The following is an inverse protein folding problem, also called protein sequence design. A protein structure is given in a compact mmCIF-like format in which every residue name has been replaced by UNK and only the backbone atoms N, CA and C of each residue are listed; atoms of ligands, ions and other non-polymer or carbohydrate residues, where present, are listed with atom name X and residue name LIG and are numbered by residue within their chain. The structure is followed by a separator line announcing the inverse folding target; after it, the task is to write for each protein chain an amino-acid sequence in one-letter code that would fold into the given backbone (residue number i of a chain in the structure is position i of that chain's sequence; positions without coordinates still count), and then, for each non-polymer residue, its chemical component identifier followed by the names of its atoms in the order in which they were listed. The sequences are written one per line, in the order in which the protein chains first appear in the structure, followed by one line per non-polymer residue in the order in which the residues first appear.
data_IF_848069429495
#
_entry.id   IF_848069429495
#
_cell.length_a   1.000
_cell.length_b   1.000
_cell.length_c   1.000
_cell.angle_alpha   90.00
_cell.angle_beta   90.00
_cell.angle_gamma   90.00
#
_symmetry.space_group_name_H-M   'P 1'
#
loop_
_entity.id
_entity.type
_entity.pdbx_description
1 polymer ?
#
# COMPACT_ATOMS: atom_id res chain seq x y z
N UNK A 1 21.79 -3.83 -9.16
CA UNK A 1 20.92 -3.09 -8.54
C UNK A 1 21.55 -2.99 -7.06
N UNK A 2 21.86 -1.58 -6.80
CA UNK A 2 22.18 -1.03 -5.11
C UNK A 2 20.75 -0.37 -4.54
N UNK A 3 20.34 -0.94 -3.39
CA UNK A 3 19.46 -0.78 -2.91
C UNK A 3 19.09 -0.28 -1.54
N UNK A 4 19.14 0.95 -1.05
CA UNK A 4 18.94 1.36 0.53
C UNK A 4 17.63 1.49 1.10
N UNK A 5 17.65 0.63 2.22
CA UNK A 5 16.17 0.89 2.86
C UNK A 5 16.09 1.22 4.34
N UNK A 6 15.60 2.67 3.92
CA UNK A 6 15.01 3.27 5.48
C UNK A 6 14.03 2.71 6.11
N UNK A 7 14.21 2.27 7.20
CA UNK A 7 13.02 1.95 8.18
C UNK A 7 13.39 0.43 8.22
N UNK A 8 14.58 -0.39 7.98
CA UNK A 8 14.62 -1.53 7.46
C UNK A 8 14.41 -2.15 8.97
N UNK A 9 14.09 -1.68 9.79
CA UNK A 9 13.93 -2.06 11.62
C UNK A 9 12.70 -2.01 11.13
N UNK A 10 11.96 -2.18 10.86
CA UNK A 10 10.36 -2.22 10.90
C UNK A 10 9.86 -3.25 10.44
N UNK A 11 8.78 -3.77 10.52
CA UNK A 11 7.77 -5.35 10.06
C UNK A 11 8.35 -5.10 8.60
N UNK A 12 7.88 -3.54 7.81
CA UNK A 12 7.51 -3.47 6.52
C UNK A 12 8.84 -3.35 5.35
N UNK A 13 9.74 -2.32 6.30
CA UNK A 13 11.45 -2.44 5.82
C UNK A 13 11.76 -3.73 6.20
N UNK A 14 11.69 -4.30 7.21
CA UNK A 14 12.45 -5.36 7.19
C UNK A 14 12.07 -6.74 6.25
N UNK A 15 10.54 -6.79 6.11
CA UNK A 15 10.34 -7.86 5.05
C UNK A 15 10.79 -7.84 3.56
N UNK A 16 11.29 -6.16 3.18
CA UNK A 16 11.54 -5.29 2.26
C UNK A 16 13.07 -5.69 1.77
N UNK A 17 13.74 -5.80 3.07
CA UNK A 17 14.79 -5.96 2.62
C UNK A 17 15.28 -7.86 2.50
N UNK A 18 14.55 -8.81 3.18
CA UNK A 18 14.11 -9.89 3.16
C UNK A 18 14.39 -10.56 1.56
N UNK A 19 13.19 -9.85 0.68
CA UNK A 19 12.59 -10.16 -0.36
C UNK A 19 13.84 -9.71 -1.64
N UNK A 20 14.46 -8.24 -1.20
CA UNK A 20 15.33 -8.16 -2.09
C UNK A 20 16.67 -8.76 -1.66
N UNK A 21 17.05 -9.21 -1.06
CA UNK A 21 18.68 -10.03 -0.44
C UNK A 21 18.12 -11.34 -1.00
N UNK A 22 17.17 -11.83 -1.25
CA UNK A 22 16.43 -13.07 -1.65
C UNK A 22 16.60 -13.36 -3.11
N UNK A 23 16.39 -11.96 -3.77
CA UNK A 23 16.55 -12.03 -5.26
C UNK A 23 18.19 -11.55 -5.68
N UNK A 24 18.92 -11.17 -4.52
CA UNK A 24 20.20 -11.45 -5.14
C UNK A 24 20.41 -9.91 -5.14
N UNK A 25 19.77 -9.11 -4.67
CA UNK A 25 20.18 -7.70 -5.15
C UNK A 25 21.24 -7.27 -3.58
N UNK A 26 21.63 -6.00 -4.02
CA UNK A 26 22.81 -5.61 -3.29
C UNK A 26 21.91 -4.35 -2.36
N UNK A 27 21.97 -4.84 -0.96
CA UNK A 27 21.04 -4.31 -0.20
C UNK A 27 21.73 -3.42 1.12
N UNK A 28 21.69 -2.40 1.33
CA UNK A 28 22.51 -2.05 2.51
C UNK A 28 20.86 -0.93 3.52
N UNK A 29 21.32 -1.33 4.54
CA UNK A 29 19.86 -0.47 5.47
C UNK A 29 20.52 0.53 6.40
N UNK A 30 19.66 1.46 6.22
CA UNK A 30 19.61 3.05 7.11
C UNK A 30 19.46 2.60 8.15
N UNK A 31 20.05 2.57 9.46
CA UNK A 31 19.92 2.76 10.74
C UNK A 31 20.10 3.79 11.35
N UNK A 32 19.40 4.12 12.53
CA UNK A 32 19.30 5.87 13.56
C UNK A 32 20.14 5.41 14.53
N UNK A 33 20.50 4.11 14.74
CA UNK A 33 21.98 4.34 16.04
C UNK A 33 23.16 3.30 15.36
N UNK A 34 24.45 3.70 16.08
CA UNK A 34 25.76 2.89 15.72
C UNK A 34 25.92 2.15 14.98
N UNK A 35 25.37 1.74 13.37
CA UNK A 35 25.66 0.66 13.03
C UNK A 35 27.20 0.49 12.30
N UNK A 36 27.88 -0.39 12.47
CA UNK A 36 28.86 -0.34 11.33
C UNK A 36 28.53 -1.41 10.17
N UNK A 37 29.52 -0.73 9.04
CA UNK A 37 29.22 -1.63 7.66
C UNK A 37 28.67 -2.75 8.00
N UNK A 38 27.75 -3.36 7.33
CA UNK A 38 26.91 -2.95 5.62
C UNK A 38 26.21 -2.26 6.14
N UNK A 39 25.68 -1.67 7.37
CA UNK A 39 24.80 -0.50 7.53
C UNK A 39 25.22 0.98 7.32
N UNK A 40 24.28 1.56 7.39
CA UNK A 40 24.54 3.09 7.65
C UNK A 40 24.15 3.75 8.35
N UNK A 41 24.75 4.73 9.62
CA UNK A 41 24.18 5.48 10.32
C UNK A 41 23.51 6.83 9.65
N UNK A 42 22.26 6.41 9.97
CA UNK A 42 20.98 8.11 9.43
C UNK A 42 21.06 8.57 10.02
N UNK A 43 21.36 9.04 11.53
CA UNK A 43 21.01 10.06 12.52
C UNK A 43 21.84 10.94 12.23
N UNK A 44 23.34 10.91 11.10
CA UNK A 44 24.09 11.58 10.94
C UNK A 44 23.70 11.99 9.74
N UNK A 45 24.20 12.93 9.49
CA UNK A 45 24.62 13.50 7.89
C UNK A 45 25.26 12.70 7.17
N UNK A 46 26.62 12.58 7.14
CA UNK A 46 27.69 11.85 6.54
C UNK A 46 27.66 10.23 6.50
N UNK A 47 26.54 9.93 7.00
CA UNK A 47 25.95 8.34 7.17
C UNK A 47 24.85 8.43 6.07
N UNK A 48 24.22 9.27 6.09
CA UNK A 48 23.35 9.20 5.46
C UNK A 48 23.86 9.91 3.78
N UNK A 49 24.26 11.05 3.83
CA UNK A 49 24.92 11.23 2.27
C UNK A 49 25.98 10.07 1.45
N UNK A 50 26.67 9.29 2.40
CA UNK A 50 27.23 8.01 1.78
C UNK A 50 26.18 7.12 1.35
N UNK A 51 24.88 6.78 1.93
CA UNK A 51 24.11 5.72 1.40
C UNK A 51 23.25 6.14 0.36
N UNK A 52 23.25 7.39 0.18
CA UNK A 52 22.22 8.14 -0.76
C UNK A 52 23.47 8.00 -1.88
N UNK A 53 24.75 8.77 -1.88
CA UNK A 53 25.78 8.13 -3.12
C UNK A 53 26.08 6.71 -3.14
N UNK A 54 25.76 5.75 -3.04
CA UNK A 54 25.67 4.43 -2.91
C UNK A 54 24.97 3.69 -3.55
N UNK A 55 24.12 4.17 -3.32
CA UNK A 55 22.37 3.57 -3.84
C UNK A 55 21.94 3.90 -4.99
N UNK A 56 21.47 2.83 -5.97
CA UNK A 56 20.73 3.28 -7.10
C UNK A 56 19.24 3.68 -6.83
N UNK A 57 18.60 2.83 -5.93
CA UNK A 57 17.53 3.33 -5.32
C UNK A 57 16.82 3.57 -3.97
N UNK A 58 16.56 4.16 -3.45
CA UNK A 58 16.39 4.08 -2.05
C UNK A 58 14.72 3.86 -1.52
N UNK A 59 14.55 2.42 -1.17
CA UNK A 59 13.17 2.55 -0.21
C UNK A 59 12.77 3.31 0.63
N UNK A 60 11.98 3.99 1.09
CA UNK A 60 11.38 4.52 2.34
C UNK A 60 10.40 3.56 2.68
N UNK A 61 10.34 3.00 4.04
CA UNK A 61 9.59 2.45 5.00
C UNK A 61 9.41 2.66 6.33
N UNK A 62 9.68 4.54 6.31
CA UNK A 62 9.72 5.07 7.54
C UNK A 62 7.86 5.63 7.62
N UNK A 63 7.47 5.97 8.85
CA UNK A 63 6.37 6.61 9.31
C UNK A 63 5.69 7.35 7.93
N UNK A 64 5.02 7.27 7.02
CA UNK A 64 4.44 8.31 6.43
C UNK A 64 4.42 10.62 6.74
N UNK A 65 4.12 10.10 7.77
CA UNK A 65 3.96 11.30 8.54
C UNK A 65 5.19 12.21 9.26
N UNK A 66 6.10 11.29 9.28
CA UNK A 66 7.64 11.76 9.51
C UNK A 66 8.15 12.50 8.12
N UNK A 67 8.63 13.45 8.23
CA UNK A 67 9.15 13.94 7.48
C UNK A 67 10.92 13.82 7.54
N UNK A 68 11.17 13.04 6.51
CA UNK A 68 12.49 12.34 6.89
C UNK A 68 13.17 12.84 5.68
N UNK A 69 14.25 14.07 6.79
CA UNK A 69 15.64 14.98 5.55
C UNK A 69 16.54 13.65 4.91
N UNK A 70 15.95 12.44 4.64
CA UNK A 70 17.38 11.58 4.57
C UNK A 70 16.59 11.17 3.07
N UNK A 71 15.28 11.27 2.75
CA UNK A 71 14.60 11.18 1.88
C UNK A 71 14.23 12.10 0.85
N UNK A 72 14.16 13.69 1.47
CA UNK A 72 14.06 14.78 0.70
C UNK A 72 15.38 14.99 -0.31
N UNK A 73 16.67 14.49 0.61
CA UNK A 73 17.78 14.65 -0.22
C UNK A 73 18.30 13.42 -1.08
N UNK A 74 17.79 12.40 -0.63
CA UNK A 74 17.87 11.41 -1.36
C UNK A 74 17.24 11.50 -2.74
N UNK A 75 15.90 12.09 -2.57
CA UNK A 75 15.43 13.04 -4.36
C UNK A 75 15.57 14.37 -5.29
N UNK A 76 16.91 14.57 -4.45
CA UNK A 76 17.92 15.12 -5.25
C UNK A 76 18.62 14.31 -6.47
N UNK A 77 18.94 13.30 -6.08
CA UNK A 77 19.90 12.69 -6.69
C UNK A 77 19.66 11.06 -7.30
N UNK A 78 18.89 10.38 -6.95
CA UNK A 78 18.42 8.82 -6.92
C UNK A 78 16.88 8.80 -6.45
N UNK A 79 16.04 7.94 -7.18
CA UNK A 79 14.92 7.31 -7.01
C UNK A 79 14.55 7.00 -5.61
N UNK A 80 13.12 7.58 -5.50
CA UNK A 80 13.28 6.92 -4.11
C UNK A 80 11.38 6.57 -4.59
N UNK A 81 11.42 5.06 -3.32
CA UNK A 81 9.97 4.13 -3.56
C UNK A 81 9.55 4.30 -2.17
N UNK A 82 8.76 5.20 -1.79
CA UNK A 82 7.95 5.12 -0.28
C UNK A 82 6.35 4.45 0.13
N UNK A 83 6.79 3.53 1.16
CA UNK A 83 5.77 2.88 1.34
C UNK A 83 4.18 3.78 1.87
N UNK A 84 4.28 4.89 1.99
CA UNK A 84 3.71 6.27 2.40
C UNK A 84 3.15 6.87 1.22
N UNK A 85 2.17 7.33 2.05
CA UNK A 85 1.37 8.80 0.69
C UNK A 85 2.35 10.03 0.62
N UNK A 86 3.11 10.40 1.24
CA UNK A 86 3.87 11.73 1.20
C UNK A 86 4.10 11.72 -0.17
N UNK A 87 3.72 12.90 -0.97
CA UNK A 87 4.27 13.60 -1.62
C UNK A 87 5.36 14.64 -1.99
N UNK A 88 6.38 13.89 -1.70
CA UNK A 88 7.79 14.92 -1.82
C UNK A 88 8.23 15.23 -2.56
N UNK A 89 8.62 16.57 -3.24
CA UNK A 89 9.05 17.15 -4.49
C UNK A 89 10.58 17.00 -4.22
N UNK A 90 11.48 16.94 -5.55
CA UNK A 90 12.84 16.65 -5.59
C UNK A 90 13.27 16.81 -7.16
N UNK A 91 14.27 16.37 -7.56
CA UNK A 91 14.48 16.62 -8.57
C UNK A 91 14.52 14.83 -9.28
N UNK A 92 14.74 14.11 -8.48
CA UNK A 92 14.89 12.53 -8.93
C UNK A 92 13.15 12.06 -8.91
N UNK A 93 13.05 11.31 -9.49
CA UNK A 93 11.57 10.31 -9.46
C UNK A 93 11.15 9.99 -8.13
N UNK A 94 9.89 10.34 -7.73
CA UNK A 94 9.28 9.82 -6.33
C UNK A 94 8.39 8.63 -6.43
N UNK A 95 8.31 7.72 -6.35
CA UNK A 95 7.05 6.68 -6.13
C UNK A 95 6.77 6.83 -4.80
N UNK A 96 5.20 7.15 -4.83
CA UNK A 96 4.30 6.77 -3.31
C UNK A 96 4.00 5.26 -3.60
N UNK A 97 2.64 5.82 -2.04
CA UNK A 97 1.93 4.15 -2.07
C UNK A 97 2.53 2.93 -2.49
N UNK A 98 3.61 3.18 -2.64
CA UNK A 98 4.06 1.36 -2.52
C UNK A 98 3.86 0.89 -1.18
N UNK A 99 2.51 0.78 -1.20
CA UNK A 99 2.38 -0.08 0.19
C UNK A 99 0.65 -0.95 0.02
N UNK A 100 -0.09 -1.64 0.76
CA UNK A 100 -1.24 -2.36 0.15
C UNK A 100 -2.45 -1.28 0.00
N UNK A 101 -2.63 -0.27 0.99
CA UNK A 101 -3.66 0.63 0.70
C UNK A 101 -3.61 1.87 1.45
N UNK A 102 -3.28 2.96 0.76
CA UNK A 102 -3.21 3.01 -0.86
C UNK A 102 -2.17 2.45 -1.30
N UNK A 103 -2.44 1.74 -2.41
CA UNK A 103 -1.66 1.10 -3.15
C UNK A 103 -2.37 0.24 -4.20
N UNK A 104 -1.73 -1.44 -3.78
CA UNK A 104 -1.89 -2.45 -4.74
C UNK A 104 -3.56 -2.97 -4.64
N UNK A 105 -4.05 -3.02 -3.48
CA UNK A 105 -5.89 -3.15 -3.21
C UNK A 105 -6.60 -2.24 -4.12
N UNK A 106 -6.28 -0.85 -3.76
CA UNK A 106 -6.64 0.30 -4.68
C UNK A 106 -7.05 -0.38 -6.22
N UNK A 107 -5.97 -1.23 -6.56
CA UNK A 107 -5.87 -1.64 -8.13
C UNK A 107 -6.58 -3.09 -8.37
N UNK A 108 -7.34 -3.67 -7.56
CA UNK A 108 -8.30 -4.78 -7.28
C UNK A 108 -9.45 -5.07 -8.11
N UNK A 109 -10.34 -3.76 -8.46
CA UNK A 109 -11.18 -3.82 -9.57
C UNK A 109 -10.71 -4.11 -11.17
N UNK A 110 -9.57 -3.54 -11.45
CA UNK A 110 -8.94 -3.97 -12.71
C UNK A 110 -8.41 -5.79 -12.57
N UNK A 111 -8.85 -6.37 -11.52
CA UNK A 111 -8.72 -8.33 -11.67
C UNK A 111 -10.29 -8.16 -12.91
N UNK A 112 -11.42 -7.37 -12.73
CA UNK A 112 -12.48 -8.14 -13.22
C UNK A 112 -12.35 -7.63 -14.75
N UNK A 113 -12.79 -8.81 -16.00
CA UNK A 113 -12.87 -8.70 -17.38
C UNK A 113 -13.36 -7.35 -18.05
N UNK A 114 -14.18 -6.89 -17.39
CA UNK A 114 -15.12 -5.72 -18.31
C UNK A 114 -14.72 -4.62 -17.48
N UNK A 115 -14.59 -3.44 -18.18
CA UNK A 115 -14.78 -1.94 -17.70
C UNK A 115 -15.77 -0.98 -18.06
N UNK A 116 -17.02 -1.65 -18.63
CA UNK A 116 -18.31 -0.79 -19.35
C UNK A 116 -19.57 -0.90 -17.90
N UNK A 117 -19.00 -1.05 -17.14
CA UNK A 117 -20.50 -1.55 -15.83
C UNK A 117 -19.83 -0.60 -15.01
N UNK A 118 -20.91 -0.84 -13.82
CA UNK A 118 -20.71 -0.11 -12.63
C UNK A 118 -20.04 -0.96 -11.67
N UNK A 119 -18.70 -0.57 -11.29
CA UNK A 119 -18.18 -1.04 -10.36
C UNK A 119 -18.23 -0.95 -8.66
N UNK A 120 -18.11 -1.99 -7.65
CA UNK A 120 -17.78 -1.67 -6.33
C UNK A 120 -16.93 -2.33 -5.78
N UNK A 121 -16.16 -1.77 -5.36
CA UNK A 121 -15.35 -2.02 -4.87
C UNK A 121 -15.06 -2.06 -3.04
N UNK A 122 -14.96 -2.89 -2.40
CA UNK A 122 -14.63 -3.32 -1.09
C UNK A 122 -13.52 -3.94 -0.27
N UNK A 123 -12.63 -3.09 0.35
CA UNK A 123 -11.37 -3.80 1.37
C UNK A 123 -11.55 -3.72 2.49
N UNK A 124 -11.52 -5.12 3.22
CA UNK A 124 -11.34 -5.04 4.83
C UNK A 124 -9.95 -5.55 5.46
N UNK A 125 -9.73 -4.45 5.96
CA UNK A 125 -8.26 -5.17 6.64
C UNK A 125 -8.80 -5.55 8.22
N UNK A 126 -7.88 -6.40 8.77
CA UNK A 126 -8.42 -7.25 9.82
C UNK A 126 -7.11 -7.52 10.79
N UNK A 127 -5.99 -6.76 10.08
CA UNK A 127 -4.84 -6.79 10.77
C UNK A 127 -4.62 -6.11 11.77
N UNK A 128 -3.44 -6.36 13.12
CA UNK A 128 -2.88 -4.59 14.08
C UNK A 128 -2.57 -4.17 13.40
N UNK A 129 -3.44 -2.73 13.75
CA UNK A 129 -2.52 -1.57 13.46
C UNK A 129 -1.65 -0.70 14.28
N UNK A 130 -0.44 -0.37 13.32
CA UNK A 130 0.33 0.13 13.99
C UNK A 130 0.14 1.48 14.50
N UNK A 131 0.55 2.49 15.47
CA UNK A 131 0.14 3.76 15.19
C UNK A 131 0.11 4.75 13.74
N UNK A 132 1.18 4.67 12.78
CA UNK A 132 1.70 4.83 12.24
C UNK A 132 0.66 4.71 10.61
N UNK A 133 0.18 3.20 10.56
CA UNK A 133 -0.93 2.63 9.76
C UNK A 133 -2.08 3.34 10.20
N UNK A 134 -2.41 3.19 11.56
CA UNK A 134 -3.80 4.45 12.08
C UNK A 134 -3.84 5.36 12.11
N UNK A 135 -2.42 6.82 11.83
CA UNK A 135 -2.67 7.39 11.44
C UNK A 135 -3.03 7.99 10.07
N UNK A 136 -2.40 7.16 8.85
CA UNK A 136 -2.57 7.09 7.37
C UNK A 136 -3.79 6.28 7.27
N UNK A 137 -4.66 5.86 7.87
CA UNK A 137 -5.96 5.33 7.87
C UNK A 137 -7.37 6.96 8.36
N UNK A 138 -7.01 7.24 9.22
CA UNK A 138 -7.01 8.36 9.34
C UNK A 138 -7.53 9.78 8.07
N UNK A 139 -6.48 9.79 7.85
CA UNK A 139 -6.10 10.99 6.68
C UNK A 139 -7.16 10.03 5.55
N UNK A 140 -6.73 8.85 5.35
CA UNK A 140 -7.78 8.13 3.86
C UNK A 140 -9.62 8.68 4.72
N UNK A 141 -9.78 8.02 5.96
CA UNK A 141 -11.09 8.71 6.16
C UNK A 141 -11.40 10.24 6.12
N UNK A 142 -10.67 11.01 6.49
CA UNK A 142 -11.25 12.03 6.56
C UNK A 142 -11.20 13.09 5.20
N UNK A 143 -10.82 12.13 3.63
CA UNK A 143 -10.88 12.39 2.51
C UNK A 143 -11.91 11.82 1.87
N UNK A 144 -12.89 10.64 2.50
CA UNK A 144 -14.24 9.63 1.94
C UNK A 144 -14.94 10.61 1.89
N UNK A 145 -15.85 10.13 0.75
CA UNK A 145 -17.22 11.06 1.00
C UNK A 145 -18.18 11.26 1.93
N UNK A 146 -17.45 11.50 3.26
CA UNK A 146 -18.01 11.51 4.30
C UNK A 146 -18.99 10.41 5.10
N UNK A 147 -19.70 10.41 6.34
CA UNK A 147 -19.46 9.28 7.12
C UNK A 147 -21.15 8.51 6.66
N UNK A 148 -20.95 8.24 5.16
CA UNK A 148 -21.73 7.34 4.56
C UNK A 148 -21.18 5.59 5.45
N UNK A 149 -21.94 4.89 6.12
CA UNK A 149 -21.69 3.83 6.43
C UNK A 149 -22.95 3.10 5.92
N UNK A 150 -22.66 1.79 5.49
CA UNK A 150 -23.53 0.77 5.70
C UNK A 150 -23.27 -0.25 6.32
N UNK A 151 -24.16 -1.08 6.81
CA UNK A 151 -23.96 -1.90 7.72
C UNK A 151 -25.19 -3.24 6.88
N UNK A 152 -23.69 -4.57 7.96
CA UNK A 152 -24.15 -5.52 7.89
C UNK A 152 -24.29 -6.47 6.29
N UNK A 153 -23.53 -5.80 5.32
CA UNK A 153 -23.02 -6.30 4.36
C UNK A 153 -22.48 -7.38 4.04
N UNK A 154 -22.71 -8.42 3.45
CA UNK A 154 -22.56 -10.00 2.57
C UNK A 154 -21.36 -9.36 2.05
N UNK A 155 -19.86 -9.96 1.82
CA UNK A 155 -19.05 -10.56 1.23
C UNK A 155 -19.17 -11.48 0.74
N UNK A 156 -19.42 -11.90 -0.24
CA UNK A 156 -19.74 -13.75 -0.16
C UNK A 156 -19.27 -14.39 -0.71
N UNK A 157 -18.13 -13.82 -2.00
CA UNK A 157 -16.59 -14.80 -1.87
C UNK A 157 -15.68 -14.97 -0.71
N UNK A 158 -15.96 -14.10 0.62
CA UNK A 158 -15.21 -13.80 1.52
C UNK A 158 -15.57 -14.54 3.19
N UNK A 159 -17.10 -14.78 2.27
CA UNK A 159 -17.81 -15.39 3.75
C UNK A 159 -17.84 -14.60 4.84
N UNK A 160 -18.29 -13.49 4.62
CA UNK A 160 -17.96 -12.33 5.54
C UNK A 160 -19.31 -11.04 5.68
N UNK A 161 -19.37 -10.80 6.44
CA UNK A 161 -20.61 -9.67 6.85
C UNK A 161 -19.93 -8.72 7.97
N UNK A 162 -19.81 -7.34 7.12
CA UNK A 162 -19.05 -5.96 7.50
C UNK A 162 -19.72 -4.77 7.22
N UNK A 163 -19.06 -4.06 8.43
CA UNK A 163 -20.07 -2.48 8.08
C UNK A 163 -19.02 -1.62 7.44
N UNK A 164 -19.46 -1.08 6.13
CA UNK A 164 -18.48 -0.68 5.12
C UNK A 164 -18.44 1.07 5.42
N UNK A 165 -17.53 1.71 4.90
CA UNK A 165 -17.67 3.05 5.13
C UNK A 165 -17.09 3.43 3.95
N UNK A 166 -17.62 4.40 3.47
CA UNK A 166 -16.61 5.06 1.97
C UNK A 166 -15.74 5.51 2.06
N UNK A 167 -14.69 4.90 1.07
CA UNK A 167 -13.16 5.15 1.33
C UNK A 167 -13.16 5.93 -0.14
N UNK A 168 -11.95 6.88 -0.32
CA UNK A 168 -11.13 7.21 -1.16
C UNK A 168 -10.33 8.01 -0.74
N UNK A 169 -8.65 6.72 -1.85
CA UNK A 169 -7.29 7.22 -1.64
C UNK A 169 -6.35 8.21 -2.60
N UNK A 170 -5.44 8.28 -3.03
CA UNK A 170 -4.83 8.86 -3.79
C UNK A 170 -4.90 8.38 -5.08
N UNK A 171 -4.97 6.93 -5.24
CA UNK A 171 -5.22 6.27 -6.64
C UNK A 171 -7.09 5.86 -7.15
N UNK A 172 -7.49 5.82 -6.16
CA UNK A 172 -8.95 5.56 -6.95
C UNK A 172 -9.64 6.49 -7.95
N UNK A 173 -9.01 8.02 -8.09
CA UNK A 173 -9.37 8.67 -9.16
C UNK A 173 -8.29 7.70 -10.20
N UNK A 174 -7.18 7.53 -10.73
CA UNK A 174 -6.67 7.35 -11.45
C UNK A 174 -7.20 5.60 -11.51
N UNK A 175 -7.99 5.13 -11.13
CA UNK A 175 -8.60 3.66 -11.53
C UNK A 175 -10.00 4.06 -11.83
N UNK A 176 -10.67 4.93 -11.34
CA UNK A 176 -11.62 5.36 -11.90
C UNK A 176 -11.64 5.69 -13.41
N UNK A 177 -10.60 6.38 -13.89
CA UNK A 177 -10.54 6.72 -15.28
C UNK A 177 -10.01 5.75 -16.34
N UNK A 178 -10.24 4.42 -15.66
CA UNK A 178 -10.09 3.22 -16.56
C UNK A 178 -11.48 2.35 -16.74
N UNK A 179 -12.31 3.00 -16.19
CA UNK A 179 -13.84 2.70 -16.10
C UNK A 179 -14.62 3.31 -16.49
N UNK A 180 -15.51 2.83 -17.26
CA UNK A 180 -16.97 4.20 -18.33
C UNK A 180 -17.70 4.78 -17.11
N UNK A 181 -17.29 3.81 -15.47
CA UNK A 181 -18.15 5.12 -14.87
C UNK A 181 -17.77 4.99 -13.74
N UNK A 182 -17.61 5.90 -12.79
CA UNK A 182 -16.48 5.72 -11.14
C UNK A 182 -17.12 4.15 -10.31
N UNK A 183 -15.87 3.95 -10.26
CA UNK A 183 -15.73 2.90 -9.17
C UNK A 183 -16.83 3.21 -7.62
N UNK A 184 -17.58 2.74 -7.36
CA UNK A 184 -17.89 2.93 -5.51
C UNK A 184 -16.79 2.62 -4.47
N UNK A 185 -16.20 3.40 -3.90
CA UNK A 185 -14.74 2.99 -3.39
C UNK A 185 -16.02 2.77 -1.37
N UNK A 186 -15.51 1.38 -1.07
CA UNK A 186 -15.98 1.12 0.24
C UNK A 186 -14.69 0.34 1.26
N UNK A 187 -14.70 0.58 2.24
CA UNK A 187 -13.64 0.09 3.31
C UNK A 187 -14.39 -0.19 4.61
N UNK A 188 -14.21 -1.68 4.55
CA UNK A 188 -14.78 -2.84 5.47
C UNK A 188 -13.52 -2.74 6.49
N UNK A 189 -14.38 -2.47 8.21
CA UNK A 189 -13.48 -2.68 9.21
C UNK A 189 -13.64 -3.90 9.94
N UNK A 190 -12.96 -4.48 10.54
CA UNK A 190 -13.00 -5.86 11.18
C UNK A 190 -13.53 -5.55 12.65
N UNK A 191 -14.58 -5.82 12.82
CA UNK A 191 -15.82 -5.41 14.04
C UNK A 191 -15.90 -4.37 14.06
N UNK A 192 -17.01 -4.19 15.09
CA UNK A 192 -17.70 -3.26 15.44
C UNK A 192 -17.21 -1.63 16.14
N UNK A 193 -16.11 -2.95 16.97
CA UNK A 193 -15.21 -2.13 18.28
C UNK A 193 -14.39 -1.13 17.43
N UNK A 194 -13.28 -1.57 16.08
CA UNK A 194 -12.62 -0.45 15.85
C UNK A 194 -13.94 0.12 14.46
N UNK A 195 -14.69 0.14 14.58
CA UNK A 195 -15.39 1.41 13.60
C UNK A 195 -15.91 2.00 14.58
N UNK A 196 -15.86 1.66 15.67
CA UNK A 196 -16.78 3.15 16.59
C UNK A 196 -15.68 3.52 18.01
N UNK A 197 -13.95 2.71 17.50
CA UNK A 197 -13.31 3.91 17.52
C UNK A 197 -12.86 5.02 16.83
N UNK A 198 -12.93 4.44 15.81
CA UNK A 198 -12.79 5.38 14.19
C UNK A 198 -14.21 6.40 14.56
N UNK A 199 -15.14 6.42 14.46
CA UNK A 199 -16.00 7.52 15.40
C UNK A 199 -15.61 8.33 16.06
N UNK A 200 -15.45 7.55 17.10
CA UNK A 200 -15.03 8.68 18.66
C UNK A 200 -13.37 9.04 18.26
N UNK A 201 -12.73 8.60 16.95
CA UNK A 201 -11.20 9.06 16.92
C UNK A 201 -11.67 10.77 16.41
N UNK A 202 -13.25 11.30 15.57
CA UNK A 202 -12.90 11.88 14.59
C UNK A 202 -12.80 13.43 15.74
N UNK A 203 -11.94 14.30 15.39
CA UNK A 203 -12.17 15.39 16.45
C UNK A 203 -11.02 15.10 17.45
N UNK A 204 -10.66 14.09 17.36
CA UNK A 204 -9.06 14.09 19.02
C UNK A 204 -7.98 14.73 17.92
N UNK A 205 -7.02 14.65 19.16
CA UNK A 205 -5.35 15.00 18.69
C UNK A 205 -5.16 13.41 17.72
N UNK A 206 -3.80 13.89 16.43
CA UNK A 206 -3.96 12.86 15.48
C UNK A 206 -2.88 11.93 16.64
N UNK A 207 -2.40 11.63 17.09
CA UNK A 207 -1.66 11.02 18.62
C UNK A 207 -2.58 9.90 19.03
N UNK A 208 -3.43 11.04 19.68
CA UNK A 208 -4.25 10.01 20.46
C UNK A 208 -5.33 9.57 19.44
N UNK A 209 -5.76 10.18 18.99
CA UNK A 209 -6.39 9.26 17.45
C UNK A 209 -5.82 8.14 17.03
N UNK A 210 -4.82 7.85 16.99
CA UNK A 210 -4.03 6.77 16.62
C UNK A 210 -3.87 5.94 17.26
N UNK A 211 -3.83 6.32 18.65
CA UNK A 211 -3.76 5.45 19.95
C UNK A 211 -4.78 4.81 20.12
N UNK A 212 -5.95 5.04 20.18
CA UNK A 212 -7.16 4.55 20.36
C UNK A 212 -7.34 3.80 18.87
N UNK A 213 -7.37 3.74 17.89
CA UNK A 213 -6.96 2.93 16.69
C UNK A 213 -6.42 1.73 16.48
N UNK A 214 -5.23 1.81 16.93
CA UNK A 214 -4.60 0.96 17.17
C UNK A 214 -5.04 -0.10 18.33
N UNK A 215 -5.21 0.08 19.93
CA UNK A 215 -5.42 -0.22 20.94
C UNK A 215 -6.97 -1.09 20.40
N UNK A 216 -7.85 -0.25 19.46
CA UNK A 216 -9.34 -1.06 18.79
C UNK A 216 -9.22 -2.17 17.97
N UNK A 217 -8.03 -2.29 17.01
CA UNK A 217 -7.86 -3.25 15.58
C UNK A 217 -7.26 -4.26 16.59
N UNK A 218 -7.31 -5.54 15.99
CA UNK A 218 -7.18 -6.74 15.96
C UNK A 218 -8.36 -7.05 16.94
N UNK A 219 -9.53 -6.66 17.19
CA UNK A 219 -10.42 -7.72 17.88
C UNK A 219 -11.49 -8.18 16.58
N UNK A 220 -11.17 -8.59 15.99
CA UNK A 220 -11.97 -8.82 14.52
C UNK A 220 -12.15 -9.92 13.76
N UNK A 221 -10.45 -10.05 14.13
CA UNK A 221 -9.99 -11.06 12.99
C UNK A 221 -10.59 -12.16 12.15
N UNK A 222 -10.51 -12.19 11.07
CA UNK A 222 -11.09 -13.48 10.07
C UNK A 222 -9.44 -14.42 9.96
N UNK A 223 -9.64 -15.29 10.57
CA UNK A 223 -8.60 -16.35 11.13
C UNK A 223 -7.95 -16.83 9.82
N UNK A 224 -6.46 -16.59 10.13
CA UNK A 224 -5.12 -16.48 8.65
C UNK A 224 -5.29 -15.31 8.28
N UNK A 225 -5.98 -14.34 7.46
CA UNK A 225 -6.29 -13.54 6.99
C UNK A 225 -6.21 -11.78 7.47
N UNK A 226 -5.44 -11.22 7.20
CA UNK A 226 -5.55 -9.54 7.49
C UNK A 226 -5.91 -8.77 6.30
N UNK A 227 -6.04 -9.11 5.25
CA UNK A 227 -6.49 -8.44 3.85
C UNK A 227 -7.70 -9.61 3.40
N UNK A 228 -8.60 -8.58 2.86
CA UNK A 228 -9.58 -8.75 2.06
C UNK A 228 -9.98 -8.41 1.38
N UNK A 229 -10.17 -8.09 0.11
CA UNK A 229 -10.78 -6.86 -0.94
C UNK A 229 -11.70 -8.06 -2.26
N UNK A 230 -12.68 -7.57 -1.97
CA UNK A 230 -13.48 -7.39 -3.44
C UNK A 230 -14.03 -6.57 -4.55
N UNK A 231 -13.86 -6.82 -5.49
CA UNK A 231 -14.56 -5.87 -6.49
C UNK A 231 -15.73 -6.87 -7.30
N UNK A 232 -17.05 -6.23 -7.44
CA UNK A 232 -17.75 -6.71 -8.52
C UNK A 232 -18.29 -5.90 -9.70
N UNK A 233 -18.51 -5.80 -10.82
CA UNK A 233 -20.08 -5.90 -11.25
C UNK A 233 -21.31 -5.73 -11.69
N UNK A 234 -21.69 -6.66 -10.37
CA UNK A 234 -23.14 -7.19 -10.43
C UNK A 234 -23.27 -8.58 -11.05
N UNK A 235 -22.39 -9.07 -11.69
CA UNK A 235 -22.51 -10.17 -12.73
C UNK A 235 -20.68 -10.81 -12.48
N UNK A 236 -20.07 -10.04 -12.53
CA UNK A 236 -18.52 -10.73 -12.17
C UNK A 236 -17.92 -9.96 -10.99
N UNK A 237 -17.50 -11.05 -10.51
CA UNK A 237 -16.65 -10.93 -9.22
C UNK A 237 -15.50 -11.57 -8.49
N UNK A 238 -14.58 -10.18 -8.04
CA UNK A 238 -13.04 -10.97 -8.02
C UNK A 238 -13.26 -10.90 -6.35
N UNK A 239 -12.39 -11.53 -5.70
CA UNK A 239 -12.55 -12.01 -4.45
C UNK A 239 -10.72 -11.91 -4.24
N UNK A 240 -10.21 -11.45 -2.75
CA UNK A 240 -8.74 -11.12 -2.55
C UNK A 240 -8.53 -11.58 -1.40
N UNK A 241 -7.60 -12.35 -0.62
CA UNK A 241 -7.19 -12.74 0.23
C UNK A 241 -5.70 -12.62 0.80
N UNK A 242 -5.49 -12.13 1.68
CA UNK A 242 -4.07 -12.29 2.03
C UNK A 242 -3.86 -11.93 3.29
N UNK A 243 -2.78 -13.48 3.47
CA UNK A 243 -2.53 -13.61 4.95
C UNK A 243 -1.81 -12.76 6.10
N UNK A 244 -0.82 -11.59 5.14
CA UNK A 244 0.17 -10.49 5.90
C UNK A 244 -0.07 -9.18 5.25
N UNK A 245 -0.76 -8.02 5.62
CA UNK A 245 -0.35 -7.18 4.97
C UNK A 245 1.30 -6.55 4.99
N UNK A 246 2.00 -6.74 5.93
CA UNK A 246 3.84 -6.63 5.63
C UNK A 246 3.49 -6.91 3.91
N UNK A 247 3.49 -8.33 4.14
CA UNK A 247 4.09 -9.02 3.32
C UNK A 247 4.00 -8.27 1.91
N UNK A 248 2.34 -7.81 1.93
CA UNK A 248 1.81 -7.38 0.57
C UNK A 248 2.23 -5.89 0.42
N UNK A 249 2.01 -5.00 1.18
CA UNK A 249 3.22 -4.17 1.73
C UNK A 249 4.76 -4.23 0.82
N UNK A 250 5.59 -4.78 1.33
CA UNK A 250 6.75 -5.47 0.96
C UNK A 250 6.62 -5.53 -0.57
N UNK A 251 5.75 -6.58 -1.22
CA UNK A 251 6.12 -7.37 -2.52
C UNK A 251 5.53 -6.38 -3.27
N UNK A 252 4.57 -5.17 -2.91
CA UNK A 252 4.50 -3.82 -3.97
C UNK A 252 5.91 -2.67 -3.74
N UNK A 253 6.14 -2.78 -2.78
CA UNK A 253 7.50 -1.75 -2.75
C UNK A 253 8.76 -2.65 -3.94
N UNK A 254 9.05 -3.86 -3.61
CA UNK A 254 9.76 -4.58 -3.99
C UNK A 254 9.41 -5.12 -5.53
N UNK A 255 8.63 -4.80 -6.03
CA UNK A 255 7.87 -4.94 -7.35
C UNK A 255 8.25 -3.34 -8.22
N UNK A 256 8.05 -2.32 -7.67
CA UNK A 256 8.38 -0.75 -7.90
C UNK A 256 10.18 -1.04 -8.06
N UNK A 257 10.55 -1.52 -7.42
CA UNK A 257 12.45 -1.50 -7.18
C UNK A 257 12.12 -1.94 -8.59
N UNK A 258 12.15 -3.37 -8.32
CA UNK A 258 12.25 -4.60 -10.11
C UNK A 258 12.02 -3.39 -10.91
N UNK A 259 10.83 -2.88 -11.08
CA UNK A 259 10.16 -2.09 -12.43
C UNK A 259 11.08 -1.57 -12.76
N UNK A 260 11.52 -0.16 -11.66
CA UNK A 260 12.86 0.79 -11.75
C UNK A 260 13.93 0.28 -12.62
N UNK A 261 14.76 -0.75 -11.49
CA UNK A 261 15.70 -1.71 -12.14
C UNK A 261 15.83 -2.27 -13.88
N UNK A 262 14.61 -2.31 -14.29
CA UNK A 262 14.30 -2.80 -15.38
C UNK A 262 14.29 -1.95 -16.52
N UNK A 263 13.42 -0.86 -16.25
CA UNK A 263 13.18 0.26 -17.01
C UNK A 263 14.81 1.30 -17.11
N UNK A 264 15.94 1.20 -16.40
CA UNK A 264 17.44 1.71 -16.73
C UNK A 264 17.24 3.28 -16.83
N UNK A 265 18.28 4.01 -16.60
CA UNK A 265 18.38 5.33 -16.91
C UNK A 265 16.76 6.38 -17.94
N UNK A 266 17.41 5.81 -18.85
CA UNK A 266 16.13 6.48 -20.16
C UNK A 266 14.39 6.30 -19.66
N UNK A 267 14.55 5.29 -19.51
CA UNK A 267 13.23 4.96 -18.92
C UNK A 267 12.40 5.27 -18.07
N UNK A 268 13.16 6.06 -16.79
CA UNK A 268 13.23 6.33 -15.38
C UNK A 268 12.77 7.60 -15.92
N UNK A 269 13.50 8.58 -16.90
CA UNK A 269 13.37 9.95 -16.93
C UNK A 269 11.80 10.40 -18.18
N UNK A 270 12.02 9.02 -18.96
CA UNK A 270 10.56 9.18 -19.54
C UNK A 270 9.43 9.29 -18.55
N UNK A 271 8.95 9.14 -17.28
CA UNK A 271 8.22 8.99 -16.10
C UNK A 271 7.81 10.15 -15.73
N UNK A 272 6.75 10.93 -15.47
CA UNK A 272 6.48 11.62 -14.58
C UNK A 272 7.56 11.69 -13.18
N UNK A 273 7.83 12.84 -12.65
CA UNK A 273 8.77 13.28 -11.02
C UNK A 273 8.04 12.38 -10.11
N UNK A 274 6.74 12.48 -9.76
CA UNK A 274 6.00 11.68 -9.39
C UNK A 274 5.13 11.36 -9.32
N UNK A 275 4.98 10.03 -9.06
CA UNK A 275 3.84 8.86 -9.21
C UNK A 275 3.33 7.95 -8.40
N UNK A 276 2.08 7.24 -7.95
CA UNK A 276 2.29 6.30 -7.53
C UNK A 276 2.56 4.66 -7.87
N UNK A 277 2.79 3.95 -6.76
CA UNK A 277 3.10 2.75 -7.35
C UNK A 277 2.56 2.04 -8.21
N UNK A 278 1.32 2.30 -7.82
CA UNK A 278 0.20 1.84 -8.88
C UNK A 278 0.01 1.96 -10.33
N UNK A 279 0.34 3.97 -10.42
CA UNK A 279 0.43 4.43 -11.70
C UNK A 279 1.72 3.88 -12.30
N UNK A 280 2.48 3.89 -11.80
CA UNK A 280 3.86 3.04 -12.20
C UNK A 280 3.97 1.42 -13.03
N UNK A 281 3.26 0.45 -11.99
CA UNK A 281 2.68 -0.28 -12.67
C UNK A 281 1.77 -0.90 -13.47
N UNK A 282 0.76 0.23 -13.81
CA UNK A 282 0.27 0.30 -14.92
C UNK A 282 0.54 0.43 -16.34
N UNK A 283 1.85 2.13 -15.68
CA UNK A 283 2.40 2.49 -17.07
C UNK A 283 3.28 1.35 -17.42
N UNK A 284 3.59 0.22 -16.63
CA UNK A 284 5.04 -0.71 -17.37
C UNK A 284 4.26 -1.57 -17.53
N UNK A 285 3.19 -2.29 -17.83
CA UNK A 285 2.13 -3.37 -17.90
C UNK A 285 2.38 -4.47 -16.83
N UNK A 286 2.58 -4.09 -15.06
CA UNK A 286 2.91 -5.07 -14.08
C UNK A 286 1.70 -5.38 -13.61
N UNK A 287 0.72 -6.76 -13.76
CA UNK A 287 -0.17 -6.75 -13.19
C UNK A 287 -0.26 -6.89 -12.04
N UNK A 288 -1.35 -6.16 -11.27
CA UNK A 288 -1.58 -5.77 -10.33
C UNK A 288 -2.09 -7.44 -9.44
N UNK A 289 -2.13 -8.47 -10.08
CA UNK A 289 -2.59 -9.97 -9.11
C UNK A 289 -1.30 -10.50 -9.43
N UNK A 290 -0.42 -10.60 -9.71
CA UNK A 290 0.99 -10.51 -10.36
C UNK A 290 1.58 -10.28 -8.72
N UNK A 291 1.72 -9.11 -8.35
CA UNK A 291 2.24 -8.46 -6.86
C UNK A 291 1.46 -9.43 -5.76
N UNK A 292 0.01 -9.30 -5.85
CA UNK A 292 -1.12 -10.01 -4.85
C UNK A 292 -0.74 -11.56 -4.83
N UNK A 293 -0.24 -12.24 -5.69
CA UNK A 293 0.11 -13.55 -5.81
C UNK A 293 1.82 -13.70 -4.65
N UNK A 294 2.49 -12.93 -5.54
CA UNK A 294 3.86 -12.88 -5.04
C UNK A 294 3.87 -12.39 -3.26
N UNK A 295 3.02 -11.82 -3.23
CA UNK A 295 2.56 -11.78 -1.53
C UNK A 295 2.03 -12.89 -0.95
N UNK A 296 1.74 -14.06 -1.46
CA UNK A 296 1.29 -15.35 -1.36
C UNK A 296 -0.41 -14.96 -0.93
N UNK A 297 -0.96 -14.07 -1.52
CA UNK A 297 -2.23 -13.80 -1.97
C UNK A 297 -3.25 -14.91 -2.71
N UNK A 298 -4.55 -14.99 -2.34
CA UNK A 298 -5.43 -16.09 -3.24
C UNK A 298 -6.45 -15.14 -4.01
N UNK A 299 -6.35 -15.13 -5.42
CA UNK A 299 -7.38 -14.39 -5.67
C UNK A 299 -8.65 -15.37 -6.32
N UNK A 300 -9.62 -15.15 -5.94
CA UNK A 300 -10.74 -16.33 -6.49
C UNK A 300 -11.78 -15.15 -7.18
N UNK A 301 -12.55 -15.98 -8.10
CA UNK A 301 -13.16 -15.41 -9.11
C UNK A 301 -14.60 -16.02 -8.99
N UNK A 302 -15.93 -15.64 -9.17
CA UNK A 302 -17.18 -15.98 -9.07
C UNK A 302 -17.04 -17.47 -10.18
N UNK A 303 -17.52 -18.38 -10.08
CA UNK A 303 -18.04 -19.27 -11.32
C UNK A 303 -18.26 -18.79 -12.42
N UNK A 304 -18.20 -18.64 -13.62
CA UNK A 304 -19.08 -17.71 -14.51
C UNK A 304 -20.61 -18.86 -14.43
N UNK A 305 -22.22 -18.50 -14.20
CA UNK A 305 -23.12 -19.20 -14.61
C UNK A 305 -23.33 -19.67 -15.75
N UNK A 306 -22.67 -19.02 -17.07
CA UNK A 306 -23.14 -19.31 -18.05
C UNK A 306 -22.66 -20.92 -18.44
N UNK A 307 -22.50 -22.03 -17.54
CA UNK A 307 -21.83 -23.64 -17.91
C UNK A 307 -23.49 -24.63 -17.44
N UNK A 308 -24.40 -24.02 -17.89
CA UNK A 308 -25.71 -25.21 -17.43
C UNK A 308 -26.90 -24.61 -18.32
N UNK A 309 -26.32 -24.93 -19.96
CA UNK A 309 -27.98 -24.48 -20.37
C UNK A 309 -28.33 -25.96 -21.25
#
# INVERSE_FOLDING_TARGET
MKVAVLGSSGEIGGKVVEELLSDGVDVRRGLRTGAGAPHFDISDRTGATRLIAWADVVVDATPSWVCNPVVTRALEHVPVVSTGHVAIAGQALHVSCAGALPGVLTGVPLLLPRRDRKVVSRTMISAPLSRSAARDMLQGARRGPGAVIRRDVRMPLLDAEVDLVGYADTDTALIDGRFAHPVEWWSAWAGRRFRDALFSAVGMDPDQAASVLSAAAGNGVVPGCEVLAQATDGIDEVGVRVASMTTLCAAMAVSCVKVLGGLGTAGMTALPQQLTALDLLLRTGTAVGQVIETAGGVITRAPDEEGEL
#
